data_IF_782265756392
#
_entry.id   IF_782265756392
#
_cell.length_a   1.000
_cell.length_b   1.000
_cell.length_c   1.000
_cell.angle_alpha   90.00
_cell.angle_beta   90.00
_cell.angle_gamma   90.00
#
_symmetry.space_group_name_H-M   'P 1'
#
loop_
_entity.id
_entity.type
_entity.pdbx_description
1 polymer ?
#
# COMPACT_ATOMS: atom_id res chain seq x y z
N UNK A 1 -5.99 10.42 -1.04
CA UNK A 1 -4.53 10.49 -1.89
C UNK A 1 -5.33 10.21 -2.99
N UNK A 2 -4.77 11.59 -3.91
CA UNK A 2 -4.29 11.43 -5.05
C UNK A 2 -3.24 10.92 -5.89
N UNK A 3 -3.34 10.35 -6.93
CA UNK A 3 -2.58 9.79 -7.54
C UNK A 3 -1.68 10.27 -9.36
N UNK A 4 -0.30 10.51 -9.47
CA UNK A 4 -0.10 11.02 -10.71
C UNK A 4 0.60 9.88 -11.43
N UNK A 5 -0.44 8.89 -12.61
CA UNK A 5 0.60 8.20 -13.24
C UNK A 5 0.83 7.99 -14.27
N UNK A 6 2.02 7.53 -14.65
CA UNK A 6 2.68 7.41 -16.29
C UNK A 6 1.31 6.40 -16.82
N UNK A 7 0.94 7.44 -18.62
CA UNK A 7 0.24 6.85 -18.88
C UNK A 7 0.25 5.61 -19.76
N UNK A 8 1.31 5.16 -19.61
CA UNK A 8 1.41 3.79 -20.30
C UNK A 8 1.32 2.69 -18.56
N UNK A 9 1.16 3.03 -17.77
CA UNK A 9 1.26 1.99 -16.73
C UNK A 9 -0.42 1.45 -16.71
N UNK A 10 -0.62 0.33 -16.65
CA UNK A 10 -2.30 -0.29 -16.35
C UNK A 10 -2.37 -0.55 -14.68
N UNK A 11 -2.84 -0.58 -14.27
CA UNK A 11 -3.55 -1.13 -12.94
C UNK A 11 -4.77 -1.82 -13.11
N UNK A 12 -4.65 -3.29 -12.73
CA UNK A 12 -5.64 -3.83 -12.67
C UNK A 12 -6.60 -3.40 -11.61
N UNK A 13 -8.00 -3.94 -11.63
CA UNK A 13 -8.95 -3.10 -10.80
C UNK A 13 -8.55 -3.71 -9.51
N UNK A 14 -7.59 -5.13 -8.81
CA UNK A 14 -8.09 -5.73 -8.16
C UNK A 14 -6.50 -5.69 -7.72
N UNK A 15 -5.73 -4.18 -8.14
CA UNK A 15 -4.66 -3.67 -7.65
C UNK A 15 -4.17 -3.55 -6.02
N UNK A 16 -3.69 -3.39 -5.96
CA UNK A 16 -2.91 -3.18 -4.07
C UNK A 16 -2.76 -2.18 -3.79
N UNK A 17 -2.85 -0.96 -2.95
CA UNK A 17 -2.38 0.20 -2.89
C UNK A 17 -1.88 0.17 -1.19
N UNK A 18 -0.67 -0.37 -1.01
CA UNK A 18 0.04 0.00 0.62
C UNK A 18 0.62 1.16 0.56
N UNK A 19 0.70 1.85 1.95
CA UNK A 19 1.26 2.31 2.54
C UNK A 19 3.11 1.56 2.93
N UNK A 20 4.23 2.42 2.83
CA UNK A 20 5.21 1.44 3.54
C UNK A 20 6.12 2.85 3.68
N UNK A 21 7.48 2.27 4.61
CA UNK A 21 8.32 3.08 4.68
C UNK A 21 9.56 2.28 4.39
N UNK A 22 10.65 3.45 3.66
CA UNK A 22 12.04 2.87 3.10
C UNK A 22 13.00 2.84 4.15
N UNK A 23 13.10 1.58 5.12
CA UNK A 23 13.51 0.78 5.54
C UNK A 23 12.92 1.06 7.15
N UNK A 24 13.88 1.18 8.17
CA UNK A 24 12.61 1.28 9.52
C UNK A 24 13.00 3.29 9.52
N UNK A 25 13.29 3.64 9.36
CA UNK A 25 12.93 5.26 9.65
C UNK A 25 13.42 6.41 8.01
N UNK A 26 13.22 5.95 7.03
CA UNK A 26 13.14 6.73 5.49
C UNK A 26 11.86 7.26 5.55
N UNK A 27 11.66 7.57 4.06
CA UNK A 27 10.71 8.20 3.60
C UNK A 27 8.99 7.40 3.43
N UNK A 28 7.86 7.71 3.62
CA UNK A 28 6.90 6.75 3.85
C UNK A 28 6.47 7.46 1.93
N UNK A 29 6.11 6.27 1.45
CA UNK A 29 5.82 6.38 0.06
C UNK A 29 4.36 4.77 -0.58
N UNK A 30 4.02 5.11 -1.60
CA UNK A 30 2.79 4.02 -1.82
C UNK A 30 2.98 2.73 -2.52
N UNK A 31 3.15 1.68 -2.18
CA UNK A 31 3.30 0.69 -3.51
C UNK A 31 2.52 0.13 -3.45
N UNK A 32 2.08 0.36 -5.23
CA UNK A 32 1.33 -0.37 -5.56
C UNK A 32 2.02 -2.33 -5.59
N UNK A 33 0.90 -2.96 -5.80
CA UNK A 33 1.01 -4.36 -6.30
C UNK A 33 0.29 -4.72 -7.17
N UNK A 34 0.38 -5.18 -8.44
CA UNK A 34 -0.47 -5.64 -9.17
C UNK A 34 -1.18 -6.87 -9.01
N UNK A 35 -2.56 -6.93 -9.24
CA UNK A 35 -3.49 -7.54 -9.14
C UNK A 35 -3.67 -8.89 -10.02
N UNK A 36 -4.34 -9.91 -10.40
CA UNK A 36 -4.74 -10.61 -11.27
C UNK A 36 -6.33 -10.43 -12.20
N UNK A 37 -6.70 -9.22 -11.69
CA UNK A 37 -8.14 -9.36 -12.94
C UNK A 37 -7.81 -9.07 -14.74
N UNK A 38 -8.45 -9.41 -15.12
CA UNK A 38 -8.36 -9.40 -16.59
C UNK A 38 -8.56 -7.65 -16.86
N UNK A 39 -9.35 -6.80 -16.26
CA UNK A 39 -9.81 -5.21 -16.01
C UNK A 39 -8.93 -4.44 -15.66
N UNK A 40 -9.02 -3.52 -16.37
CA UNK A 40 -7.97 -1.89 -15.54
C UNK A 40 -8.81 -1.34 -15.14
N UNK A 41 -8.28 -0.53 -14.22
CA UNK A 41 -9.13 0.90 -13.78
C UNK A 41 -8.64 2.17 -14.50
N UNK A 42 -9.26 2.70 -15.26
CA UNK A 42 -9.62 3.92 -16.42
C UNK A 42 -9.15 5.22 -15.01
N UNK A 43 -8.36 5.90 -16.22
CA UNK A 43 -7.98 6.83 -15.93
C UNK A 43 -9.30 8.27 -14.66
N UNK A 44 -9.01 8.13 -13.66
CA UNK A 44 -9.99 8.71 -12.93
C UNK A 44 -10.54 7.88 -11.93
N UNK A 45 -10.38 6.81 -12.41
CA UNK A 45 -10.80 5.28 -10.90
C UNK A 45 -10.13 5.48 -9.86
N UNK A 46 -10.56 5.15 -8.81
CA UNK A 46 -9.75 4.75 -7.53
C UNK A 46 -9.21 3.09 -7.66
N UNK A 47 -8.61 2.99 -6.50
CA UNK A 47 -7.97 1.85 -6.11
C UNK A 47 -8.85 1.23 -4.85
N UNK A 48 -9.77 0.13 -4.89
CA UNK A 48 -10.55 -0.07 -3.75
C UNK A 48 -9.47 -0.60 -2.15
N UNK A 49 -8.60 -1.74 -2.93
CA UNK A 49 -7.82 -2.71 -1.96
C UNK A 49 -6.41 -2.12 -1.76
N UNK A 50 -7.02 -1.52 -0.54
CA UNK A 50 -5.41 -0.80 -0.01
C UNK A 50 -4.73 -1.40 1.67
N UNK A 51 -3.53 -1.10 1.55
CA UNK A 51 -2.81 -1.78 3.49
C UNK A 51 -2.45 -0.60 4.03
N UNK A 52 -2.45 -0.51 5.40
CA UNK A 52 -2.23 0.58 6.42
C UNK A 52 -1.01 0.35 6.57
N UNK A 53 0.13 0.98 6.88
CA UNK A 53 1.07 0.82 7.52
C UNK A 53 0.84 0.42 8.86
N UNK A 54 2.26 -0.74 9.48
CA UNK A 54 2.10 -1.01 10.62
C UNK A 54 3.02 -0.28 11.62
N UNK A 55 2.43 0.51 12.98
CA UNK A 55 3.27 1.04 14.13
C UNK A 55 4.48 -0.03 14.50
N UNK A 56 5.41 0.58 14.38
CA UNK A 56 6.34 0.13 14.93
C UNK A 56 6.58 0.07 16.50
N UNK A 57 5.89 0.87 16.63
CA UNK A 57 5.48 1.33 18.55
C UNK A 57 4.92 0.42 18.84
N UNK A 58 3.40 0.12 17.94
CA UNK A 58 2.40 -0.93 18.35
C UNK A 58 2.98 -2.50 18.37
N UNK A 59 3.98 -2.99 17.61
CA UNK A 59 4.95 -3.96 17.34
C UNK A 59 5.87 -4.24 18.16
N UNK A 60 6.54 -3.28 18.83
CA UNK A 60 7.29 -3.32 20.04
C UNK A 60 6.36 -3.64 21.04
N UNK A 61 5.50 -2.91 21.33
CA UNK A 61 4.27 -2.75 22.07
C UNK A 61 4.09 -4.38 22.72
N UNK A 62 3.35 -5.23 21.42
CA UNK A 62 2.83 -6.52 21.28
C UNK A 62 3.90 -7.15 21.67
N UNK A 63 5.28 -7.19 21.09
CA UNK A 63 6.43 -8.48 21.50
C UNK A 63 6.68 -8.29 23.21
N UNK A 64 6.49 -6.81 23.57
CA UNK A 64 7.30 -6.51 25.14
C UNK A 64 5.58 -7.28 26.12
N UNK A 65 4.39 -6.94 25.58
CA UNK A 65 3.09 -7.38 26.45
C UNK A 65 2.70 -8.58 26.08
N UNK A 66 3.28 -9.39 25.15
CA UNK A 66 2.19 -10.72 24.69
C UNK A 66 3.30 -11.55 25.53
N UNK A 67 4.27 -11.36 26.27
CA UNK A 67 4.98 -12.10 27.06
C UNK A 67 5.06 -12.56 28.29
N UNK A 68 3.56 -11.84 28.99
CA UNK A 68 3.14 -11.97 29.92
C UNK A 68 1.86 -12.99 30.02
#
# INVERSE_FOLDING_TARGET
VELLIAPDVKLQEDSIASIRTQGIIGDKYIKISPGGAEEFIEPGGEIFETESTIDLEELVGKYIFDKE
#
